data_IF_057564574993
#
_entry.id   IF_057564574993
#
_cell.length_a   1.000
_cell.length_b   1.000
_cell.length_c   1.000
_cell.angle_alpha   90.00
_cell.angle_beta   90.00
_cell.angle_gamma   90.00
#
_symmetry.space_group_name_H-M   'P 1'
#
loop_
_entity.id
_entity.type
_entity.pdbx_description
1 polymer ?
#
# COMPACT_ATOMS: atom_id res chain seq x y z
N UNK A 1 -30.61 -22.81 1.25
CA UNK A 1 -28.98 -22.40 0.56
C UNK A 1 -28.89 -22.64 -0.81
N UNK A 2 -29.23 -21.88 -1.41
CA UNK A 2 -29.10 -21.81 -2.62
C UNK A 2 -27.37 -20.83 -3.30
N UNK A 3 -26.81 -21.70 -4.15
CA UNK A 3 -25.48 -21.31 -4.13
C UNK A 3 -25.82 -20.94 -5.96
N UNK A 4 -25.68 -19.81 -6.00
CA UNK A 4 -25.21 -19.40 -7.74
C UNK A 4 -24.13 -19.20 -8.42
N UNK A 5 -23.53 -19.51 -8.98
CA UNK A 5 -22.44 -19.30 -9.91
C UNK A 5 -22.58 -18.39 -10.75
N UNK A 6 -22.18 -16.96 -10.70
CA UNK A 6 -22.02 -16.17 -11.51
C UNK A 6 -20.84 -15.30 -11.65
N UNK A 7 -20.69 -14.95 -13.57
CA UNK A 7 -19.32 -14.51 -13.75
C UNK A 7 -19.46 -13.11 -13.80
N UNK A 8 -18.33 -12.37 -13.26
CA UNK A 8 -17.63 -11.24 -13.92
C UNK A 8 -16.70 -11.18 -14.95
N UNK A 9 -18.56 -10.04 -15.63
CA UNK A 9 -17.43 -10.18 -16.83
C UNK A 9 -16.77 -8.77 -16.86
N UNK A 10 -17.70 -7.85 -15.88
CA UNK A 10 -16.55 -6.49 -16.40
C UNK A 10 -16.72 -6.50 -14.48
N UNK A 11 -15.43 -5.16 -15.08
CA UNK A 11 -15.10 -4.39 -13.61
C UNK A 11 -14.99 -2.60 -13.55
N UNK A 12 -16.00 -1.91 -13.23
CA UNK A 12 -15.88 -0.65 -13.38
C UNK A 12 -14.54 -0.03 -12.97
N UNK A 13 -13.66 0.55 -14.03
CA UNK A 13 -12.56 1.41 -13.33
C UNK A 13 -12.93 2.39 -12.36
N UNK A 14 -13.72 3.15 -12.34
CA UNK A 14 -14.14 3.89 -11.83
C UNK A 14 -14.25 3.60 -9.93
N UNK A 15 -14.82 2.34 -10.34
CA UNK A 15 -14.99 1.44 -8.64
C UNK A 15 -13.35 1.26 -7.97
N UNK A 16 -12.85 0.57 -9.05
CA UNK A 16 -11.37 -0.24 -8.81
C UNK A 16 -10.77 1.47 -8.15
N UNK A 17 -10.43 2.53 -8.94
CA UNK A 17 -9.57 3.40 -8.21
C UNK A 17 -10.21 4.00 -7.27
N UNK A 18 -11.63 3.92 -6.50
CA UNK A 18 -12.20 5.03 -5.41
C UNK A 18 -11.76 3.77 -4.41
N UNK A 19 -12.31 1.79 -4.38
CA UNK A 19 -11.39 1.23 -3.90
C UNK A 19 -9.99 1.25 -3.87
N UNK A 20 -9.12 1.19 -4.59
CA UNK A 20 -7.50 1.65 -4.23
C UNK A 20 -7.02 2.78 -3.50
N UNK A 21 -7.80 3.76 -4.14
CA UNK A 21 -7.42 5.01 -3.05
C UNK A 21 -7.44 5.07 -1.83
N UNK A 22 -9.09 4.65 -1.48
CA UNK A 22 -9.14 4.02 -0.20
C UNK A 22 -8.36 3.27 0.63
N UNK A 23 -7.84 2.05 0.35
CA UNK A 23 -6.87 1.20 0.69
C UNK A 23 -5.38 1.79 0.69
N UNK A 24 -5.25 2.67 -0.24
CA UNK A 24 -3.75 3.03 -0.60
C UNK A 24 -3.61 4.02 0.50
N UNK A 25 -4.60 4.87 0.93
CA UNK A 25 -4.58 5.61 1.83
C UNK A 25 -4.30 5.41 3.25
N UNK A 26 -5.08 3.83 4.16
CA UNK A 26 -4.64 2.83 5.06
C UNK A 26 -3.84 2.33 5.08
N UNK A 27 -3.22 2.49 3.89
CA UNK A 27 -2.02 1.52 3.84
C UNK A 27 -0.80 2.69 4.47
N UNK A 28 -0.73 4.08 4.03
CA UNK A 28 0.21 4.86 3.88
C UNK A 28 -0.30 4.71 5.32
N UNK A 29 -1.14 5.40 6.10
CA UNK A 29 -1.43 5.75 7.57
C UNK A 29 -0.66 4.74 8.42
N UNK A 30 -1.21 2.78 8.36
CA UNK A 30 -0.13 2.00 8.40
C UNK A 30 1.17 1.99 8.57
N UNK A 31 1.76 2.05 7.61
CA UNK A 31 2.59 2.49 6.88
C UNK A 31 3.46 3.57 8.09
N UNK A 32 3.07 4.74 7.95
CA UNK A 32 3.63 5.30 8.78
C UNK A 32 3.82 5.28 10.22
N UNK A 33 2.70 4.49 10.80
CA UNK A 33 2.84 4.43 12.21
C UNK A 33 3.67 2.98 11.94
N UNK A 34 4.38 2.40 11.23
CA UNK A 34 4.82 1.13 11.39
C UNK A 34 6.24 1.44 11.21
N UNK A 35 6.77 2.60 10.73
CA UNK A 35 7.94 3.10 10.46
C UNK A 35 8.49 4.34 12.15
N UNK A 36 7.12 4.87 12.38
CA UNK A 36 7.27 5.42 13.30
C UNK A 36 7.63 3.83 14.69
N UNK A 37 7.14 3.27 14.64
CA UNK A 37 7.14 2.38 15.82
C UNK A 37 8.54 1.63 15.57
N UNK A 38 9.60 1.25 14.56
CA UNK A 38 10.42 0.84 14.29
C UNK A 38 11.56 2.13 14.66
N UNK A 39 11.47 3.29 14.14
CA UNK A 39 12.06 4.16 15.11
C UNK A 39 12.34 4.25 16.33
N UNK A 40 11.44 4.32 16.99
CA UNK A 40 11.53 4.00 18.64
C UNK A 40 11.81 3.35 18.84
N UNK A 41 11.77 1.53 18.10
CA UNK A 41 12.02 0.56 18.87
C UNK A 41 13.61 0.55 18.19
N UNK A 42 14.55 0.80 17.18
CA UNK A 42 15.81 0.62 17.16
C UNK A 42 16.29 1.82 18.23
N UNK A 43 15.96 2.70 18.20
CA UNK A 43 16.44 3.99 19.04
C UNK A 43 16.51 3.27 20.74
N UNK A 44 16.10 2.51 21.23
CA UNK A 44 16.74 1.55 22.20
C UNK A 44 17.76 0.94 22.32
N UNK A 45 17.94 0.35 21.23
CA UNK A 45 19.47 -0.22 20.92
C UNK A 45 20.81 0.87 20.72
N UNK A 46 20.07 1.98 20.33
CA UNK A 46 21.32 3.20 20.03
C UNK A 46 21.62 2.87 18.94
N UNK A 47 20.93 2.48 17.90
CA UNK A 47 20.92 2.34 16.55
C UNK A 47 21.30 3.18 15.18
N UNK A 48 20.43 4.44 16.02
CA UNK A 48 20.80 5.75 15.15
C UNK A 48 22.06 6.24 15.71
N UNK A 49 22.39 6.30 16.67
CA UNK A 49 23.91 6.68 17.07
C UNK A 49 24.43 6.26 16.63
N UNK A 50 24.94 5.01 16.42
CA UNK A 50 25.72 4.26 15.46
C UNK A 50 25.95 4.58 14.08
N UNK A 51 24.50 4.47 13.31
CA UNK A 51 24.71 4.90 11.85
C UNK A 51 25.02 6.43 11.46
N UNK A 52 24.65 7.32 12.73
CA UNK A 52 25.37 8.91 12.82
C UNK A 52 26.68 9.31 12.71
N UNK A 53 27.11 8.22 13.45
CA UNK A 53 28.83 7.89 13.35
C UNK A 53 29.40 7.71 12.24
N UNK A 54 28.97 6.45 11.74
CA UNK A 54 29.62 6.46 10.74
C UNK A 54 29.42 7.28 9.50
N UNK A 55 28.19 7.90 9.48
CA UNK A 55 27.87 9.14 8.21
C UNK A 55 28.60 9.96 8.02
N UNK A 56 28.71 10.93 9.43
CA UNK A 56 29.07 12.12 10.02
C UNK A 56 30.40 12.21 10.12
N UNK A 57 30.92 11.11 10.56
CA UNK A 57 32.16 11.38 11.27
C UNK A 57 32.23 11.46 12.84
N UNK A 58 33.18 11.33 14.21
CA UNK A 58 33.10 12.02 15.10
C UNK A 58 33.24 13.63 15.02
N UNK A 59 32.25 14.24 15.93
CA UNK A 59 31.43 15.84 16.04
C UNK A 59 31.06 16.39 14.75
N UNK A 60 30.65 15.27 13.80
CA UNK A 60 29.63 16.10 12.91
C UNK A 60 28.08 16.06 13.33
N UNK A 61 27.05 16.72 12.62
CA UNK A 61 26.07 16.95 13.24
C UNK A 61 25.05 15.73 12.73
N UNK A 62 24.27 15.10 13.67
CA UNK A 62 22.96 14.09 13.60
C UNK A 62 22.67 14.78 12.08
N UNK A 63 22.66 13.39 11.05
CA UNK A 63 21.61 13.89 9.80
C UNK A 63 20.48 13.19 9.61
N UNK A 64 20.52 11.65 10.09
CA UNK A 64 19.63 10.73 10.27
C UNK A 64 19.14 11.20 11.35
N UNK A 65 18.19 11.63 11.85
CA UNK A 65 17.06 12.55 12.82
C UNK A 65 15.63 11.95 12.66
N UNK A 66 14.92 11.49 13.25
CA UNK A 66 13.20 11.11 13.40
C UNK A 66 12.58 12.16 12.16
N UNK A 67 12.78 13.66 11.80
CA UNK A 67 12.82 13.72 10.88
C UNK A 67 12.61 13.65 9.86
N UNK A 68 14.17 13.45 9.40
CA UNK A 68 14.64 12.97 8.00
C UNK A 68 14.20 11.47 7.67
N UNK A 69 14.21 10.87 9.01
CA UNK A 69 13.50 9.42 8.41
C UNK A 69 12.02 9.49 7.97
N UNK A 70 11.34 10.19 8.87
CA UNK A 70 9.91 10.03 8.71
C UNK A 70 9.66 10.97 7.13
N UNK A 71 10.20 11.74 7.35
CA UNK A 71 10.31 12.75 5.44
C UNK A 71 10.17 11.61 4.42
N UNK A 72 11.65 10.80 4.28
CA UNK A 72 11.82 9.69 3.63
C UNK A 72 10.86 8.73 3.44
N UNK A 73 10.49 8.29 4.34
CA UNK A 73 9.66 7.17 4.50
C UNK A 73 8.04 7.87 4.15
N UNK A 74 7.94 9.00 4.27
CA UNK A 74 6.20 9.52 3.80
C UNK A 74 6.18 9.61 2.30
N UNK A 75 7.55 10.49 2.02
CA UNK A 75 7.56 10.64 0.15
C UNK A 75 7.52 8.81 -0.14
N UNK A 76 8.22 8.17 0.14
CA UNK A 76 8.16 6.59 -0.28
C UNK A 76 6.94 6.05 -0.05
N UNK A 77 5.99 6.06 0.84
CA UNK A 77 4.85 5.82 0.68
C UNK A 77 3.96 6.43 0.13
N UNK A 78 3.96 7.75 -0.21
CA UNK A 78 2.92 8.18 -0.78
C UNK A 78 3.62 8.00 -2.27
N UNK A 79 4.54 7.28 -2.56
CA UNK A 79 4.90 7.34 -4.00
C UNK A 79 3.88 5.91 -4.75
N UNK A 80 4.21 5.21 -3.44
CA UNK A 80 3.57 4.06 -3.49
C UNK A 80 2.41 3.46 -3.07
N UNK A 81 1.43 4.60 -2.76
CA UNK A 81 0.54 4.41 -2.47
C UNK A 81 -0.43 5.44 -3.76
N UNK A 82 0.12 6.14 -4.25
CA UNK A 82 -0.07 7.00 -5.72
C UNK A 82 0.16 5.77 -7.03
N UNK A 83 1.14 4.95 -7.42
CA UNK A 83 1.00 4.06 -8.11
C UNK A 83 0.12 2.83 -7.96
N UNK A 84 -0.16 2.63 -6.61
CA UNK A 84 -1.18 1.38 -6.50
C UNK A 84 -2.41 1.89 -6.91
N UNK A 85 -2.81 3.39 -6.39
CA UNK A 85 -3.66 3.80 -6.86
C UNK A 85 -4.60 3.97 -8.27
N UNK A 86 -3.01 4.04 -8.84
CA UNK A 86 -3.04 4.67 -10.81
C UNK A 86 -3.28 3.18 -10.98
N UNK A 87 -2.82 2.15 -10.80
CA UNK A 87 -2.49 0.88 -11.37
C UNK A 87 -4.11 -0.03 -11.40
N UNK A 88 -4.60 0.40 -10.41
CA UNK A 88 -5.95 -0.90 -10.02
C UNK A 88 -7.01 -0.52 -11.44
N UNK A 89 -7.57 1.31 -11.89
CA UNK A 89 -8.02 1.47 -12.99
C UNK A 89 -7.73 0.27 -13.43
N UNK A 90 -6.25 0.74 -14.02
CA UNK A 90 -5.31 -0.16 -15.27
C UNK A 90 -5.40 -1.45 -15.37
N UNK A 91 -5.37 -2.30 -14.11
CA UNK A 91 -5.77 -3.30 -14.03
C UNK A 91 -7.31 -3.84 -14.77
N UNK A 92 -8.37 -3.12 -13.96
CA UNK A 92 -9.42 -3.52 -14.43
C UNK A 92 -9.92 -2.87 -15.54
N UNK A 93 -9.04 -1.85 -16.40
CA UNK A 93 -9.75 -2.21 -18.02
C UNK A 93 -8.74 -3.13 -18.97
N UNK A 94 -7.23 -3.64 -18.42
CA UNK A 94 -6.67 -5.04 -19.09
C UNK A 94 -7.65 -5.82 -18.47
N UNK A 95 -8.20 -6.48 -17.54
CA UNK A 95 -9.24 -7.17 -17.04
C UNK A 95 -10.57 -7.67 -18.27
N UNK A 96 -11.42 -6.01 -18.33
CA UNK A 96 -12.33 -6.53 -19.03
C UNK A 96 -11.76 -6.97 -20.75
N UNK A 97 -10.89 -6.27 -21.01
CA UNK A 97 -10.20 -6.92 -22.46
C UNK A 97 -9.86 -8.22 -22.31
N UNK A 98 -9.46 -8.43 -21.33
CA UNK A 98 -9.23 -9.84 -21.68
C UNK A 98 -10.33 -11.19 -21.14
N UNK A 99 -11.16 -10.78 -20.92
CA UNK A 99 -12.56 -11.15 -20.51
C UNK A 99 -12.63 -12.06 -21.33
N UNK A 100 -13.41 -11.09 -22.66
CA UNK A 100 -13.97 -11.96 -23.87
C UNK A 100 -12.75 -12.91 -25.17
N UNK A 101 -11.26 -12.90 -24.35
CA UNK A 101 -10.61 -13.70 -24.63
C UNK A 101 -10.63 -15.00 -23.96
N UNK A 102 -10.52 -15.28 -22.55
CA UNK A 102 -10.52 -16.23 -21.90
C UNK A 102 -11.95 -16.65 -21.07
N UNK A 103 -12.83 -15.88 -20.99
CA UNK A 103 -13.86 -16.00 -19.81
C UNK A 103 -13.76 -15.31 -18.69
N UNK A 104 -14.89 -14.97 -18.28
CA UNK A 104 -14.65 -13.83 -16.68
C UNK A 104 -14.15 -14.99 -15.91
N UNK A 105 -13.77 -14.28 -14.71
CA UNK A 105 -13.97 -15.04 -13.28
C UNK A 105 -14.95 -15.52 -12.74
N UNK A 106 -15.35 -16.77 -12.47
CA UNK A 106 -16.44 -17.07 -12.01
C UNK A 106 -16.69 -16.94 -10.87
N UNK A 107 -17.46 -16.70 -9.85
CA UNK A 107 -17.47 -16.48 -8.35
C UNK A 107 -18.93 -17.33 -7.82
N UNK A 108 -18.97 -17.93 -6.84
CA UNK A 108 -20.06 -18.79 -6.41
C UNK A 108 -20.37 -17.86 -5.13
N UNK A 109 -21.44 -16.78 -5.30
CA UNK A 109 -22.74 -16.10 -4.69
C UNK A 109 -23.33 -17.56 -3.24
N UNK A 110 -22.93 -17.06 -1.93
CA UNK A 110 -24.54 -17.62 -1.36
C UNK A 110 -25.03 -16.57 -0.52
N UNK A 111 -26.22 -16.56 -0.87
CA UNK A 111 -27.35 -16.19 -0.14
C UNK A 111 -27.08 -16.56 1.42
N UNK A 112 -26.89 -15.60 2.74
CA UNK A 112 -26.76 -15.53 3.09
C UNK A 112 -28.11 -15.26 4.30
N UNK A 113 -29.26 -16.01 4.94
CA UNK A 113 -30.13 -15.52 5.57
C UNK A 113 -29.80 -14.26 6.74
N UNK A 114 -29.62 -13.32 6.80
CA UNK A 114 -29.68 -11.89 7.79
C UNK A 114 -30.90 -11.54 8.50
#
# INVERSE_FOLDING_TARGET
>A
MHIQEVTVTRVSPLSAFRTALALSLAALAAWILCVTLLYYGLEQFGFWAKLNSIVTGVGGSDVITFGTVLSVASLLGAVTAIAVTILAPLTAVIYNGMVELFGGVVVTLTEGDY
#
